data_IF_242913393952
#
_entry.id   IF_242913393952
#
_cell.length_a   1.000
_cell.length_b   1.000
_cell.length_c   1.000
_cell.angle_alpha   90.00
_cell.angle_beta   90.00
_cell.angle_gamma   90.00
#
_symmetry.space_group_name_H-M   'P 1'
#
loop_
_entity.id
_entity.type
_entity.pdbx_description
1 polymer ?
#
# COMPACT_ATOMS: atom_id res chain seq x y z
N UNK A 1 10.90 -0.31 -22.26
CA UNK A 1 10.16 -1.35 -21.56
C UNK A 1 9.97 -0.89 -20.06
N UNK A 2 9.32 -0.62 -18.64
CA UNK A 2 9.32 -1.13 -17.93
C UNK A 2 9.56 -2.66 -17.22
N UNK A 3 10.38 -2.70 -16.35
CA UNK A 3 10.65 -4.43 -15.76
C UNK A 3 9.36 -4.30 -14.75
N UNK A 4 8.63 -5.57 -15.34
CA UNK A 4 7.73 -6.04 -14.30
C UNK A 4 8.33 -7.18 -13.37
N UNK A 5 7.44 -7.01 -12.32
CA UNK A 5 7.55 -8.10 -11.35
C UNK A 5 6.86 -9.20 -11.11
N UNK A 6 5.65 -8.90 -12.08
CA UNK A 6 4.81 -10.36 -12.14
C UNK A 6 4.46 -9.97 -13.69
N UNK A 7 4.39 -11.59 -14.10
CA UNK A 7 3.64 -11.44 -15.53
C UNK A 7 2.66 -11.53 -15.51
N UNK A 8 2.06 -11.16 -17.00
CA UNK A 8 0.15 -11.55 -17.38
C UNK A 8 0.15 -12.89 -17.39
N UNK A 9 0.70 -13.59 -17.18
CA UNK A 9 0.09 -15.36 -17.40
C UNK A 9 0.19 -15.85 -15.74
N UNK A 10 1.07 -15.33 -14.22
CA UNK A 10 0.97 -15.24 -13.23
C UNK A 10 -0.23 -14.48 -13.20
N UNK A 11 -0.80 -13.38 -13.31
CA UNK A 11 -1.84 -12.37 -13.41
C UNK A 11 -3.52 -13.30 -14.05
N UNK A 12 -2.90 -14.11 -15.01
CA UNK A 12 -4.62 -14.77 -15.46
C UNK A 12 -4.43 -15.95 -14.42
N UNK A 13 -3.46 -16.61 -14.24
CA UNK A 13 -3.58 -18.35 -13.32
C UNK A 13 -4.09 -17.67 -12.01
N UNK A 14 -3.94 -16.66 -11.03
CA UNK A 14 -4.33 -16.16 -10.29
C UNK A 14 -5.60 -15.21 -10.02
N UNK A 15 -6.26 -14.84 -10.76
CA UNK A 15 -7.29 -14.12 -10.81
C UNK A 15 -8.30 -14.95 -12.02
N UNK A 16 -9.69 -14.32 -11.90
CA UNK A 16 -10.88 -14.67 -12.88
C UNK A 16 -10.66 -14.30 -14.42
N UNK A 17 -9.54 -13.54 -14.73
CA UNK A 17 -9.52 -13.28 -16.34
C UNK A 17 -9.01 -14.58 -16.99
N UNK A 18 -9.96 -14.69 -18.25
CA UNK A 18 -9.81 -15.68 -19.13
C UNK A 18 -8.61 -15.35 -19.86
N UNK A 19 -8.12 -16.76 -20.13
CA UNK A 19 -6.85 -16.78 -20.61
C UNK A 19 -6.40 -16.21 -22.35
N UNK A 20 -7.37 -16.03 -22.67
CA UNK A 20 -8.06 -14.94 -23.90
C UNK A 20 -7.89 -13.56 -24.11
N UNK A 21 -8.18 -13.10 -22.98
CA UNK A 21 -7.86 -12.08 -22.63
C UNK A 21 -6.35 -11.04 -23.49
N UNK A 22 -6.51 -10.07 -23.74
CA UNK A 22 -5.55 -9.49 -24.51
C UNK A 22 -4.25 -8.82 -23.58
N UNK A 23 -3.05 -9.20 -23.60
CA UNK A 23 -1.53 -9.08 -22.89
C UNK A 23 -1.65 -7.69 -22.83
N UNK A 24 -1.46 -6.91 -23.85
CA UNK A 24 -1.14 -5.52 -24.04
C UNK A 24 -1.82 -4.91 -23.37
N UNK A 25 -3.40 -5.10 -23.05
CA UNK A 25 -4.49 -3.93 -22.29
C UNK A 25 -3.99 -4.59 -20.45
N UNK A 26 -3.82 -5.85 -20.42
CA UNK A 26 -3.34 -6.67 -18.89
C UNK A 26 -1.96 -5.75 -18.21
N UNK A 27 -1.04 -5.88 -19.48
CA UNK A 27 0.61 -5.79 -19.07
C UNK A 27 0.37 -3.77 -18.71
N UNK A 28 -0.09 -3.27 -19.25
CA UNK A 28 -1.07 -1.57 -19.26
C UNK A 28 -0.85 -1.72 -17.38
N UNK A 29 -1.57 -2.72 -17.12
CA UNK A 29 -2.72 -2.02 -15.66
C UNK A 29 -1.45 -2.80 -14.84
N UNK A 30 -1.21 -4.28 -14.86
CA UNK A 30 0.14 -4.30 -13.94
C UNK A 30 1.45 -3.14 -14.01
N UNK A 31 1.76 -2.81 -14.73
CA UNK A 31 2.57 -1.60 -14.86
C UNK A 31 2.20 0.04 -14.21
N UNK A 32 0.36 -0.29 -14.29
CA UNK A 32 -0.03 1.16 -13.46
C UNK A 32 0.09 0.71 -11.85
N UNK A 33 -0.51 -0.24 -11.67
CA UNK A 33 -0.30 -0.96 -10.26
C UNK A 33 0.90 -0.95 -9.70
N UNK A 34 1.89 -1.05 -10.42
CA UNK A 34 3.37 -0.91 -10.04
C UNK A 34 3.94 -0.04 -9.62
N UNK A 35 3.67 0.79 -10.59
CA UNK A 35 4.12 2.30 -10.54
C UNK A 35 3.34 3.41 -9.21
N UNK A 36 2.17 3.29 -9.19
CA UNK A 36 1.43 3.99 -8.06
C UNK A 36 1.06 2.96 -7.00
N UNK A 37 1.02 2.34 -7.20
CA UNK A 37 0.31 1.55 -6.08
C UNK A 37 1.49 0.90 -5.33
N UNK A 38 2.62 0.02 -5.56
CA UNK A 38 3.40 -0.43 -4.73
C UNK A 38 4.33 0.33 -4.26
N UNK A 39 4.99 1.31 -5.74
CA UNK A 39 5.67 2.90 -5.43
C UNK A 39 5.57 3.34 -4.21
N UNK A 40 4.10 3.51 -3.92
CA UNK A 40 3.66 4.08 -3.03
C UNK A 40 4.31 3.14 -1.40
N UNK A 41 3.65 2.46 -1.40
CA UNK A 41 4.41 1.26 -0.34
C UNK A 41 5.42 1.22 0.13
N UNK A 42 6.44 0.98 -0.62
CA UNK A 42 7.56 0.78 -0.77
C UNK A 42 8.41 2.13 -0.55
N UNK A 43 8.31 3.13 -0.91
CA UNK A 43 8.80 4.18 -1.72
C UNK A 43 9.98 3.51 -2.65
N UNK A 44 10.14 5.30 -3.34
CA UNK A 44 10.79 4.86 -4.46
C UNK A 44 12.65 4.56 -4.10
N UNK A 45 13.38 4.87 -3.15
CA UNK A 45 14.18 4.04 -3.31
C UNK A 45 14.44 2.68 -2.98
N UNK A 46 13.18 2.03 -2.26
CA UNK A 46 13.46 0.68 -2.48
C UNK A 46 12.73 0.20 -3.62
N UNK A 47 11.75 0.59 -3.97
CA UNK A 47 11.23 0.16 -5.46
C UNK A 47 12.27 0.26 -6.56
N UNK A 48 13.17 1.09 -6.83
CA UNK A 48 14.22 0.82 -7.93
C UNK A 48 15.41 -0.02 -7.52
N UNK A 49 15.50 -0.15 -6.01
CA UNK A 49 16.63 -1.33 -5.76
C UNK A 49 16.03 -2.49 -6.02
N UNK A 50 14.62 -3.10 -5.58
CA UNK A 50 14.27 -4.24 -6.16
C UNK A 50 14.15 -4.45 -7.99
N UNK A 51 13.78 -3.53 -8.29
CA UNK A 51 14.03 -3.24 -10.13
C UNK A 51 15.10 -3.55 -10.51
N UNK A 52 16.25 -3.04 -9.69
CA UNK A 52 17.33 -3.21 -10.14
C UNK A 52 18.00 -4.40 -10.25
N UNK A 53 17.62 -5.24 -9.23
CA UNK A 53 17.60 -6.43 -9.26
C UNK A 53 17.14 -7.73 -10.20
N UNK A 54 16.21 -7.00 -10.46
CA UNK A 54 15.26 -7.68 -11.55
C UNK A 54 15.89 -7.57 -12.91
N UNK A 55 16.87 -6.48 -13.12
CA UNK A 55 17.36 -6.43 -14.36
C UNK A 55 18.72 -7.03 -14.25
N UNK A 56 19.24 -6.79 -13.27
CA UNK A 56 20.34 -7.55 -13.16
C UNK A 56 20.81 -9.09 -13.38
N UNK A 57 21.42 -9.76 -14.71
CA UNK A 57 21.70 -11.17 -15.19
C UNK A 57 22.40 -11.64 -13.78
N UNK A 58 20.82 -12.27 -13.51
CA UNK A 58 21.27 -13.46 -12.06
C UNK A 58 20.24 -13.46 -11.41
N UNK A 59 19.25 -12.04 -10.96
CA UNK A 59 18.36 -12.55 -9.96
C UNK A 59 19.47 -12.37 -8.88
N UNK A 60 20.01 -11.44 -8.26
CA UNK A 60 20.89 -11.16 -7.12
C UNK A 60 20.23 -10.92 -5.94
N UNK A 61 18.55 -11.17 -5.44
CA UNK A 61 17.47 -10.96 -4.12
C UNK A 61 18.32 -11.27 -3.41
N UNK A 62 18.46 -10.78 -2.28
CA UNK A 62 18.92 -11.51 -0.97
C UNK A 62 18.08 -12.27 -0.57
N UNK A 63 18.06 -13.56 0.58
CA UNK A 63 16.61 -13.98 0.98
C UNK A 63 15.75 -13.14 1.12
N UNK A 64 15.42 -12.37 1.69
CA UNK A 64 14.36 -11.78 2.41
C UNK A 64 13.59 -10.95 1.55
N UNK A 65 14.57 -10.17 0.76
CA UNK A 65 13.83 -9.36 -0.80
C UNK A 65 13.06 -10.49 -1.80
N UNK A 66 13.43 -11.80 -1.63
CA UNK A 66 13.03 -12.82 -2.55
C UNK A 66 11.70 -12.86 -2.18
N UNK A 67 11.58 -13.03 -0.58
CA UNK A 67 10.49 -13.65 0.14
C UNK A 67 9.31 -12.83 0.00
N UNK A 68 9.83 -11.38 0.35
CA UNK A 68 9.16 -10.09 0.02
C UNK A 68 8.33 -10.10 -1.24
N UNK A 69 9.46 -10.68 -2.36
CA UNK A 69 8.78 -10.35 -3.39
C UNK A 69 8.00 -10.88 -4.07
N UNK A 70 7.75 -12.19 -3.61
CA UNK A 70 7.48 -13.76 -3.97
C UNK A 70 5.91 -13.61 -2.90
N UNK A 71 5.90 -13.62 -1.76
CA UNK A 71 5.20 -13.60 -0.64
C UNK A 71 4.25 -12.45 -0.48
N UNK A 72 5.04 -11.41 -0.57
CA UNK A 72 3.93 -10.20 -0.32
C UNK A 72 3.67 -9.07 -1.72
N UNK A 73 4.50 -8.82 -2.28
CA UNK A 73 4.55 -8.12 -3.07
C UNK A 73 3.90 -8.38 -4.63
N UNK A 74 3.96 -9.75 -4.81
CA UNK A 74 3.36 -10.28 -5.75
C UNK A 74 1.85 -10.86 -5.71
N UNK A 75 1.73 -11.23 -4.48
CA UNK A 75 0.02 -11.32 -4.36
C UNK A 75 -0.50 -9.69 -4.86
N UNK A 76 -0.01 -8.91 -3.86
CA UNK A 76 -0.10 -7.74 -3.79
C UNK A 76 -0.78 -7.14 -5.46
N UNK A 77 0.17 -6.99 -6.01
CA UNK A 77 0.27 -6.57 -7.36
C UNK A 77 -0.92 -7.12 -8.14
N UNK A 78 -0.50 -8.40 -8.24
CA UNK A 78 -1.64 -9.37 -8.37
C UNK A 78 -3.51 -8.79 -8.54
N UNK A 79 -3.88 -8.14 -6.55
CA UNK A 79 -4.93 -8.14 -6.64
C UNK A 79 -5.22 -6.87 -7.06
N UNK A 80 -4.55 -5.72 -7.07
CA UNK A 80 -4.49 -4.38 -7.65
C UNK A 80 -4.56 -4.32 -9.09
N UNK A 81 -3.56 -5.21 -10.20
CA UNK A 81 -3.35 -4.99 -10.90
C UNK A 81 -5.00 -5.28 -11.64
N UNK A 82 -5.56 -6.31 -11.18
CA UNK A 82 -7.19 -7.24 -11.53
C UNK A 82 -7.89 -5.88 -11.13
N UNK A 83 -8.17 -5.44 -9.96
CA UNK A 83 -8.86 -3.93 -9.31
C UNK A 83 -8.58 -3.18 -10.75
N UNK A 84 -7.85 -2.75 -11.36
CA UNK A 84 -7.45 -1.59 -12.17
C UNK A 84 -8.05 -2.25 -13.67
N UNK A 85 -7.46 -3.31 -13.98
CA UNK A 85 -8.53 -4.03 -15.16
C UNK A 85 -9.87 -4.25 -15.01
N UNK A 86 -10.42 -4.36 -14.01
CA UNK A 86 -12.00 -4.43 -14.22
C UNK A 86 -12.66 -3.42 -15.47
N UNK A 87 -12.55 -2.25 -15.24
CA UNK A 87 -13.11 -1.18 -16.32
C UNK A 87 -12.74 -1.12 -17.52
N UNK A 88 -11.57 -1.40 -17.49
CA UNK A 88 -11.01 -1.82 -19.27
C UNK A 88 -11.34 -3.25 -19.65
N UNK A 89 -11.83 -4.28 -18.76
CA UNK A 89 -11.95 -5.71 -19.66
C UNK A 89 -13.82 -5.57 -19.94
N UNK A 90 -14.36 -4.05 -19.46
CA UNK A 90 -15.89 -3.94 -19.78
C UNK A 90 -15.75 -2.76 -20.75
N UNK A 91 -15.26 -1.72 -20.81
CA UNK A 91 -14.93 -0.60 -21.62
C UNK A 91 -14.00 -0.42 -22.10
N UNK A 92 -13.95 -0.28 -24.26
CA UNK A 92 -12.99 -0.52 -24.62
C UNK A 92 -12.73 1.34 -25.43
N UNK A 93 -11.94 1.98 -25.09
CA UNK A 93 -11.42 3.27 -25.94
C UNK A 93 -11.17 2.89 -27.24
N UNK A 94 -12.08 3.40 -28.45
CA UNK A 94 -11.85 3.30 -29.64
C UNK A 94 -11.91 4.25 -30.03
N UNK A 95 -10.61 4.51 -31.38
CA UNK A 95 -11.19 5.87 -32.30
C UNK A 95 -12.82 6.63 -32.51
N UNK A 96 -13.67 6.35 -31.94
CA UNK A 96 -14.70 6.77 -31.91
C UNK A 96 -15.87 6.64 -30.63
N UNK A 97 -15.12 6.78 -29.81
CA UNK A 97 -15.56 7.08 -28.38
C UNK A 97 -15.06 5.70 -27.21
N UNK A 98 -15.98 5.63 -26.45
CA UNK A 98 -15.84 4.51 -24.99
C UNK A 98 -16.62 3.32 -25.41
N UNK A 99 -16.63 2.57 -25.98
CA UNK A 99 -17.57 1.45 -26.41
C UNK A 99 -17.37 0.23 -25.22
N UNK A 100 -18.46 -0.04 -25.24
CA UNK A 100 -18.57 -1.48 -24.33
C UNK A 100 -18.91 -2.69 -25.89
N UNK A 101 -18.20 -3.79 -25.11
CA UNK A 101 -18.41 -4.76 -25.90
C UNK A 101 -19.45 -5.29 -26.03
N UNK A 102 -20.36 -5.91 -27.14
CA UNK A 102 -21.67 -6.66 -27.18
C UNK A 102 -20.98 -8.15 -27.51
N UNK A 103 -21.18 -9.12 -26.60
CA UNK A 103 -21.31 -10.51 -27.55
C UNK A 103 -22.33 -11.09 -27.16
N UNK A 104 -22.95 -12.11 -29.45
CA UNK A 104 -23.65 -12.18 -29.80
C UNK A 104 -24.74 -13.37 -28.49
N UNK A 105 -24.00 -13.68 -27.63
CA UNK A 105 -24.32 -14.58 -26.08
C UNK A 105 -24.18 -14.47 -24.98
N UNK A 106 -23.64 -12.74 -24.36
CA UNK A 106 -23.39 -12.85 -23.62
C UNK A 106 -24.43 -11.39 -22.96
N UNK A 107 -25.11 -11.11 -22.25
CA UNK A 107 -24.93 -9.37 -21.90
C UNK A 107 -24.56 -8.74 -21.15
N UNK A 108 -24.25 -7.67 -22.05
CA UNK A 108 -22.99 -6.94 -20.63
C UNK A 108 -23.64 -6.41 -19.00
N UNK A 109 -22.47 -6.69 -18.45
CA UNK A 109 -22.53 -6.74 -16.80
C UNK A 109 -23.38 -5.23 -16.64
N UNK A 110 -24.28 -5.04 -15.87
CA UNK A 110 -24.51 -3.15 -15.76
C UNK A 110 -22.93 -2.67 -14.51
N UNK A 111 -23.59 -1.34 -14.61
CA UNK A 111 -22.71 -0.79 -13.91
C UNK A 111 -22.67 -0.99 -12.58
N UNK A 112 -23.81 -0.69 -12.03
CA UNK A 112 -23.74 -1.45 -10.57
C UNK A 112 -23.01 -2.78 -10.16
N UNK A 113 -23.21 -3.64 -10.91
CA UNK A 113 -22.60 -4.73 -10.66
C UNK A 113 -21.21 -4.76 -10.54
N UNK A 114 -20.68 -3.88 -11.67
CA UNK A 114 -19.31 -3.81 -12.33
C UNK A 114 -18.59 -3.07 -10.95
N UNK A 115 -19.02 -2.01 -10.25
CA UNK A 115 -19.19 -1.62 -9.15
C UNK A 115 -18.50 -2.44 -7.85
N UNK A 116 -19.76 -3.23 -7.93
CA UNK A 116 -19.81 -4.49 -6.55
C UNK A 116 -18.70 -4.74 -6.83
N UNK A 117 -18.20 -5.55 -7.81
CA UNK A 117 -17.04 -6.64 -8.16
C UNK A 117 -16.00 -5.39 -7.88
N UNK A 118 -15.48 -4.46 -8.36
CA UNK A 118 -14.54 -3.64 -8.19
C UNK A 118 -14.56 -3.52 -6.76
N UNK A 119 -15.42 -3.25 -6.16
CA UNK A 119 -15.59 -3.24 -4.71
C UNK A 119 -15.00 -4.11 -3.65
N UNK A 120 -15.46 -5.06 -3.86
CA UNK A 120 -15.26 -6.92 -3.30
C UNK A 120 -13.29 -6.89 -3.68
N UNK A 121 -13.06 -6.32 -4.88
CA UNK A 121 -11.60 -6.93 -5.55
C UNK A 121 -10.37 -5.42 -4.79
N UNK A 122 -11.28 -4.50 -4.31
CA UNK A 122 -10.66 -3.46 -3.99
C UNK A 122 -10.48 -4.04 -1.99
N UNK A 123 -11.14 -4.57 -1.37
CA UNK A 123 -11.23 -5.19 -0.39
C UNK A 123 -9.91 -6.08 0.01
N UNK A 124 -9.84 -7.33 -0.93
CA UNK A 124 -8.77 -7.70 -0.86
C UNK A 124 -7.52 -7.29 -1.56
N UNK A 125 -7.37 -6.21 -2.18
CA UNK A 125 -6.62 -5.33 -2.69
C UNK A 125 -5.97 -4.76 -1.39
N UNK A 126 -6.63 -4.21 -0.51
CA UNK A 126 -6.86 -3.38 0.98
C UNK A 126 -5.86 -4.59 1.61
N UNK A 127 -6.32 -6.22 1.95
CA UNK A 127 -5.97 -6.70 2.70
C UNK A 127 -4.38 -7.29 2.38
N UNK A 128 -4.03 -7.26 1.27
CA UNK A 128 -2.83 -7.82 0.26
C UNK A 128 -1.95 -6.02 0.83
N UNK A 129 -2.29 -5.13 0.47
CA UNK A 129 -1.20 -3.85 0.88
C UNK A 129 -1.16 -4.01 2.60
N UNK A 130 -1.81 -3.91 3.29
CA UNK A 130 -2.16 -4.24 4.81
C UNK A 130 -0.95 -4.90 5.19
N UNK A 131 -1.29 -6.22 4.69
CA UNK A 131 -0.09 -7.80 4.96
C UNK A 131 1.17 -7.27 4.23
N UNK A 132 1.08 -6.74 3.38
CA UNK A 132 2.96 -6.12 2.62
C UNK A 132 3.11 -4.91 3.95
N UNK A 133 2.43 -4.03 4.20
CA UNK A 133 2.72 -2.90 5.27
C UNK A 133 3.13 -3.68 6.61
N UNK A 134 2.71 -4.68 7.31
CA UNK A 134 2.76 -5.48 8.14
C UNK A 134 4.08 -5.76 8.16
N UNK A 135 4.43 -6.93 6.79
CA UNK A 135 5.75 -6.96 7.22
C UNK A 135 7.08 -6.59 6.95
N UNK A 136 6.96 -5.52 5.89
CA UNK A 136 7.59 -4.65 6.11
C UNK A 136 8.08 -3.45 7.71
N UNK A 137 7.01 -3.40 8.27
CA UNK A 137 7.43 -2.59 9.57
C UNK A 137 8.08 -3.87 10.45
N UNK A 138 7.55 -5.31 10.57
CA UNK A 138 8.66 -6.00 11.52
C UNK A 138 9.71 -6.08 11.03
N UNK A 139 10.27 -6.64 9.84
CA UNK A 139 11.17 -6.46 9.02
C UNK A 139 12.17 -5.02 9.65
N UNK A 140 11.61 -3.74 10.09
CA UNK A 140 12.25 -2.45 10.53
C UNK A 140 12.72 -2.91 11.74
N UNK A 141 12.32 -3.50 12.88
CA UNK A 141 13.32 -3.90 13.96
C UNK A 141 14.88 -4.89 13.74
N UNK A 142 14.42 -5.27 12.64
CA UNK A 142 15.67 -6.48 12.53
C UNK A 142 16.82 -5.33 11.22
N UNK A 143 16.30 -4.58 10.97
CA UNK A 143 17.03 -3.65 9.99
C UNK A 143 17.19 -4.68 8.52
N UNK A 144 16.18 -5.72 7.95
CA UNK A 144 16.12 -6.51 7.31
C UNK A 144 16.30 -5.81 5.43
N UNK A 145 15.42 -4.52 5.59
CA UNK A 145 15.04 -3.65 4.53
C UNK A 145 15.77 -2.26 4.79
N UNK A 146 17.21 -2.07 4.53
CA UNK A 146 17.83 -0.35 4.91
C UNK A 146 17.46 0.09 3.98
N UNK A 147 16.94 -0.07 2.87
CA UNK A 147 16.68 1.44 1.75
C UNK A 147 15.42 1.95 2.07
N UNK A 148 14.92 0.82 2.66
CA UNK A 148 13.29 0.99 3.44
C UNK A 148 13.40 1.89 4.07
N UNK A 149 14.10 1.28 5.36
CA UNK A 149 14.30 2.08 6.67
C UNK A 149 14.54 3.79 6.29
N UNK A 150 15.72 3.77 5.33
CA UNK A 150 16.52 4.96 5.70
C UNK A 150 16.13 6.09 4.61
N UNK A 151 14.66 5.42 3.52
CA UNK A 151 14.40 6.25 2.93
C UNK A 151 14.15 8.06 3.51
N UNK A 152 14.90 8.56 2.91
CA UNK A 152 14.53 10.42 2.75
C UNK A 152 14.15 10.48 1.48
N UNK A 153 13.34 12.29 2.06
CA UNK A 153 12.57 13.15 0.84
C UNK A 153 13.56 13.13 -0.59
N UNK A 154 14.82 13.38 -0.62
CA UNK A 154 15.60 13.51 -1.52
C UNK A 154 15.54 12.46 -2.26
N UNK A 155 15.35 10.89 -1.91
CA UNK A 155 15.29 10.05 -2.83
C UNK A 155 14.02 9.90 -3.61
N UNK A 156 13.44 10.64 -3.48
CA UNK A 156 11.91 10.73 -3.86
C UNK A 156 10.83 10.24 -2.72
N UNK A 157 9.78 9.78 -3.75
CA UNK A 157 8.99 9.10 -2.75
C UNK A 157 8.45 8.38 -1.21
N UNK A 158 8.61 8.98 0.02
CA UNK A 158 8.48 8.45 1.31
C UNK A 158 7.72 7.03 1.20
N UNK A 159 8.15 5.83 1.43
CA UNK A 159 7.36 5.33 2.11
C UNK A 159 5.89 4.83 2.55
N UNK A 160 4.51 4.90 2.68
CA UNK A 160 3.37 4.88 3.39
C UNK A 160 3.63 4.08 4.38
N UNK A 161 3.83 4.27 5.33
CA UNK A 161 3.70 3.09 6.50
C UNK A 161 2.73 3.17 7.75
N UNK A 162 1.55 4.05 7.23
CA UNK A 162 0.21 3.97 8.13
C UNK A 162 -0.41 2.50 7.69
N UNK A 163 -0.66 2.02 9.26
CA UNK A 163 -1.69 1.32 9.09
C UNK A 163 -3.26 1.39 9.01
N UNK A 164 -3.42 1.24 8.24
CA UNK A 164 -4.98 1.62 8.04
C UNK A 164 -6.01 0.46 8.79
N UNK A 165 -6.29 0.64 9.71
CA UNK A 165 -7.36 0.29 10.26
C UNK A 165 -8.65 0.51 10.07
N UNK A 166 -9.59 -0.87 9.50
CA UNK A 166 -10.75 -1.01 9.14
C UNK A 166 -11.79 -1.27 9.51
N UNK A 167 -11.51 -0.84 10.81
CA UNK A 167 -12.38 -1.14 12.25
C UNK A 167 -13.41 0.38 12.41
N UNK A 168 -14.14 0.84 11.34
CA UNK A 168 -15.36 2.08 11.25
C UNK A 168 -14.61 3.13 12.73
N UNK A 169 -14.18 2.65 13.19
CA UNK A 169 -13.62 3.84 14.50
C UNK A 169 -12.95 4.42 13.82
N UNK A 170 -12.67 5.50 13.35
CA UNK A 170 -11.80 6.98 13.58
C UNK A 170 -11.57 6.94 14.67
N UNK A 171 -10.41 6.59 15.46
CA UNK A 171 -9.53 6.97 16.45
C UNK A 171 -8.90 8.27 15.88
N UNK A 172 -9.63 9.76 16.03
CA UNK A 172 -8.51 10.62 15.63
C UNK A 172 -7.51 10.74 16.25
N UNK A 173 -6.73 10.71 15.37
CA UNK A 173 -5.20 10.47 15.96
C UNK A 173 -5.18 11.98 16.45
N UNK A 174 -5.12 11.98 17.90
CA UNK A 174 -5.05 13.45 18.49
C UNK A 174 -3.71 13.68 18.06
N UNK A 175 -3.52 14.91 17.54
CA UNK A 175 -2.89 15.57 17.45
C UNK A 175 -2.16 16.82 18.33
N UNK A 176 -2.86 16.43 19.55
CA UNK A 176 -2.37 17.31 20.57
C UNK A 176 -0.87 16.89 20.45
N UNK A 177 -0.12 17.92 20.20
CA UNK A 177 1.09 18.62 20.17
C UNK A 177 0.99 18.92 21.53
N UNK A 178 1.69 18.49 22.66
CA UNK A 178 1.89 19.14 23.83
C UNK A 178 1.65 18.49 24.78
N UNK A 179 0.57 17.37 25.07
CA UNK A 179 0.35 16.93 26.51
C UNK A 179 1.03 15.42 26.67
N UNK A 180 1.45 15.07 26.08
CA UNK A 180 1.75 13.62 26.13
C UNK A 180 3.62 13.79 26.44
N UNK A 181 4.52 14.60 25.61
CA UNK A 181 5.89 14.34 25.50
C UNK A 181 6.92 15.22 26.88
N UNK A 182 5.73 16.06 27.23
CA UNK A 182 6.95 17.25 28.14
C UNK A 182 6.23 16.34 29.83
N UNK A 183 4.99 15.70 29.81
CA UNK A 183 4.60 15.49 31.00
C UNK A 183 5.69 14.01 31.32
N UNK A 184 6.40 13.14 30.39
CA UNK A 184 6.77 11.75 30.44
C UNK A 184 8.06 12.34 31.30
N UNK A 185 8.81 13.34 30.63
CA UNK A 185 10.01 13.60 30.56
C UNK A 185 10.17 14.43 31.84
N UNK A 186 9.23 14.94 32.59
CA UNK A 186 8.72 15.76 34.06
C UNK A 186 9.38 14.31 34.95
N UNK A 187 7.88 13.17 34.70
CA UNK A 187 8.19 11.79 35.18
C UNK A 187 9.33 11.51 35.70
N UNK A 188 10.36 11.41 34.93
CA UNK A 188 11.55 10.95 35.07
C UNK A 188 12.32 12.06 35.58
N UNK A 189 12.33 12.95 36.04
CA UNK A 189 13.55 13.43 36.60
C UNK A 189 13.26 13.76 37.73
N UNK A 190 12.60 13.79 38.71
CA UNK A 190 11.76 14.46 39.74
C UNK A 190 10.88 13.76 40.90
N UNK A 191 10.48 12.42 40.57
CA UNK A 191 9.60 11.63 41.07
C UNK A 191 8.48 12.69 41.79
N UNK A 192 8.28 13.82 42.08
CA UNK A 192 6.94 14.74 42.38
C UNK A 192 6.41 15.23 41.40
N UNK A 193 4.56 15.11 41.47
CA UNK A 193 3.87 15.06 40.27
C UNK A 193 3.80 15.75 39.58
N UNK A 194 2.51 15.65 39.01
CA UNK A 194 2.58 16.54 36.97
C UNK A 194 2.40 18.07 37.56
N UNK A 195 3.47 18.92 37.18
CA UNK A 195 3.33 20.35 37.14
C UNK A 195 2.75 20.73 36.25
N UNK A 196 2.28 22.26 36.11
CA UNK A 196 1.74 22.87 35.07
C UNK A 196 2.95 23.79 34.33
N UNK A 197 2.58 23.68 32.57
CA UNK A 197 3.50 24.89 32.02
C UNK A 197 4.21 25.84 32.76
N UNK A 198 3.42 26.72 33.86
CA UNK A 198 3.62 27.80 34.79
C UNK A 198 4.43 27.44 36.06
N UNK A 199 4.87 26.27 36.48
CA UNK A 199 5.22 25.95 37.43
C UNK A 199 4.55 25.74 38.47
N UNK A 200 3.30 25.54 38.86
CA UNK A 200 2.36 26.07 39.53
C UNK A 200 1.78 24.11 39.93
N UNK A 201 1.45 23.52 41.05
CA UNK A 201 1.22 22.23 41.54
C UNK A 201 -0.05 22.10 41.64
N UNK A 202 -0.63 21.13 40.73
CA UNK A 202 -2.09 20.91 40.06
C UNK A 202 -3.28 20.95 41.56
N UNK A 203 -2.64 20.43 42.55
CA UNK A 203 -3.29 19.97 44.18
C UNK A 203 -2.98 21.31 44.82
N UNK A 204 -2.57 22.97 44.31
CA UNK A 204 -2.05 23.67 45.34
C UNK A 204 -3.28 24.85 44.36
N UNK A 205 -4.85 24.51 44.12
CA UNK A 205 -5.92 25.67 43.88
C UNK A 205 -5.90 26.17 44.91
N UNK A 206 -5.73 27.25 45.38
CA UNK A 206 -6.79 28.22 46.86
C UNK A 206 -8.06 28.27 46.55
N UNK A 207 -8.75 28.39 45.36
CA UNK A 207 -9.69 28.94 45.08
C UNK A 207 -10.14 27.57 44.51
N UNK A 208 -10.00 26.22 45.44
CA UNK A 208 -10.69 24.99 45.13
C UNK A 208 -11.39 24.33 46.67
N UNK A 209 -11.96 25.23 47.37
CA UNK A 209 -13.20 25.01 48.19
C UNK A 209 -14.35 25.42 47.30
#
# INVERSE_FOLDING_TARGET
>A
MGVLLISEIKLKNFTNINKNVDIDVLKAEVQIAQDIDLQTILGTKFYNHLLSQVQSTGNTFNANELTLVNDYCQPYLIQTAYFNAIPHLMYRTMNNGITQGTMENATSVDIETMKYLRSLQKQRADFYSQRLIDYLLIGKGQNLFPDYNNASTLDGMIPDRVQKYNNGIFLRHSTRKGWGASTLTNLNNNGTGVYSERGENFWNCPDCM
#
